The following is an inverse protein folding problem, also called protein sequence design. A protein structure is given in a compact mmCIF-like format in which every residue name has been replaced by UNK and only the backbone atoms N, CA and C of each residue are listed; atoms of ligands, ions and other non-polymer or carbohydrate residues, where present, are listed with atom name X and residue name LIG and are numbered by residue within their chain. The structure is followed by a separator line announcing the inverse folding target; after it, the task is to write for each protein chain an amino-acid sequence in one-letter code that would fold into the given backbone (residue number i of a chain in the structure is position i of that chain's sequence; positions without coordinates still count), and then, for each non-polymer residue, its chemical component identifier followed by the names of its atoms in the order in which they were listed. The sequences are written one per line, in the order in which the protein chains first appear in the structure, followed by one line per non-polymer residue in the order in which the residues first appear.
data_IF_110098904309
#
_entry.id   IF_110098904309
#
_cell.length_a   1.000
_cell.length_b   1.000
_cell.length_c   1.000
_cell.angle_alpha   90.00
_cell.angle_beta   90.00
_cell.angle_gamma   90.00
#
_symmetry.space_group_name_H-M   'P 1'
#
loop_
_entity.id
_entity.type
_entity.pdbx_description
1 polymer ?
#
# COMPACT_ATOMS: atom_id res chain seq x y z
N UNK A 1 -11.27 -46.61 -6.98
CA UNK A 1 -10.93 -45.44 -6.53
C UNK A 1 -12.06 -44.85 -5.54
N UNK A 2 -11.58 -45.10 -4.04
CA UNK A 2 -12.78 -44.92 -2.92
C UNK A 2 -12.89 -43.44 -3.07
N UNK A 3 -14.06 -42.82 -3.04
CA UNK A 3 -14.50 -41.51 -2.59
C UNK A 3 -13.55 -40.40 -1.76
N UNK A 4 -13.02 -41.39 -0.23
CA UNK A 4 -12.40 -40.25 0.06
C UNK A 4 -10.92 -40.32 -0.31
N UNK A 5 -10.03 -41.09 -0.92
CA UNK A 5 -9.00 -40.49 -2.06
C UNK A 5 -9.27 -39.56 -2.80
N UNK A 6 -10.37 -38.93 -3.50
CA UNK A 6 -10.18 -38.26 -4.16
C UNK A 6 -10.43 -36.55 -3.32
N UNK A 7 -11.03 -36.71 -2.58
CA UNK A 7 -11.26 -35.57 -1.53
C UNK A 7 -10.20 -35.31 -0.52
N UNK A 8 -9.34 -36.27 -0.79
CA UNK A 8 -7.93 -35.72 0.27
C UNK A 8 -7.32 -35.13 -1.11
N UNK A 9 -7.15 -35.49 -2.36
CA UNK A 9 -5.91 -34.92 -3.04
C UNK A 9 -6.36 -33.58 -3.74
N UNK A 10 -7.85 -34.06 -4.18
CA UNK A 10 -8.15 -32.41 -3.94
C UNK A 10 -7.98 -31.01 -3.21
N UNK A 11 -8.21 -31.60 -2.11
CA UNK A 11 -7.46 -31.25 -0.60
C UNK A 11 -6.24 -30.50 -0.44
N UNK A 12 -5.46 -31.31 -0.65
CA UNK A 12 -3.73 -31.17 -0.83
C UNK A 12 -3.43 -29.96 -2.00
N UNK A 13 -3.89 -30.26 -3.43
CA UNK A 13 -4.07 -29.16 -4.52
C UNK A 13 -4.20 -28.16 -3.42
N UNK A 14 -5.13 -27.90 -3.27
CA UNK A 14 -6.05 -26.65 -2.90
C UNK A 14 -5.24 -25.62 -1.91
N UNK A 15 -4.69 -26.32 -0.98
CA UNK A 15 -4.11 -26.03 0.16
C UNK A 15 -2.54 -25.14 -0.84
N UNK A 16 -1.76 -26.26 -1.40
CA UNK A 16 -0.52 -26.26 -2.12
C UNK A 16 -0.78 -24.42 -3.51
N UNK A 17 -1.78 -24.69 -3.92
CA UNK A 17 -2.41 -23.43 -4.75
C UNK A 17 -2.43 -22.14 -4.08
N UNK A 18 -3.30 -22.07 -3.06
CA UNK A 18 -2.96 -21.05 -1.66
C UNK A 18 -1.92 -20.07 -1.37
N UNK A 19 -1.20 -21.21 -1.22
CA UNK A 19 -0.07 -20.74 -0.49
C UNK A 19 0.98 -20.56 -1.58
N UNK A 20 0.89 -20.27 -2.79
CA UNK A 20 1.73 -20.41 -3.79
C UNK A 20 1.21 -18.89 -4.11
N UNK A 21 -0.58 -18.67 -4.37
CA UNK A 21 -0.77 -17.07 -4.49
C UNK A 21 -0.69 -16.39 -3.18
N UNK A 22 -0.22 -17.01 -2.13
CA UNK A 22 0.16 -16.04 -1.13
C UNK A 22 1.38 -15.75 -1.33
N UNK A 23 2.77 -16.42 -1.69
CA UNK A 23 4.00 -16.46 -1.46
C UNK A 23 4.10 -15.06 -2.84
N UNK A 24 3.63 -15.62 -4.09
CA UNK A 24 3.30 -14.29 -5.70
C UNK A 24 3.01 -12.89 -4.76
N UNK A 25 1.75 -13.15 -3.89
CA UNK A 25 1.37 -11.38 -3.95
C UNK A 25 2.29 -10.83 -3.14
N UNK A 26 2.83 -11.90 -1.64
CA UNK A 26 3.83 -10.92 -0.61
C UNK A 26 5.05 -10.24 -1.93
N UNK A 27 5.58 -10.54 -2.95
CA UNK A 27 6.89 -10.79 -3.84
C UNK A 27 6.09 -9.05 -4.11
N UNK A 28 5.04 -9.12 -5.08
CA UNK A 28 4.16 -8.17 -5.74
C UNK A 28 3.69 -6.78 -5.11
N UNK A 29 3.80 -7.34 -3.87
CA UNK A 29 3.31 -6.43 -2.44
C UNK A 29 4.64 -5.46 -2.24
N UNK A 30 5.88 -6.49 -2.01
CA UNK A 30 7.27 -5.34 -1.86
C UNK A 30 7.60 -4.80 -3.36
N UNK A 31 7.15 -5.32 -4.40
CA UNK A 31 7.42 -4.83 -5.39
C UNK A 31 6.90 -2.68 -5.30
N UNK A 32 5.34 -3.21 -5.04
CA UNK A 32 4.71 -2.27 -4.68
C UNK A 32 5.28 -0.90 -3.66
N UNK A 33 6.11 -1.51 -2.50
CA UNK A 33 6.58 -0.81 -1.35
C UNK A 33 8.30 -0.44 -1.53
N UNK A 34 8.64 -0.87 -2.71
CA UNK A 34 9.69 -0.50 -3.62
C UNK A 34 9.61 0.48 -4.54
N UNK A 35 8.41 0.58 -5.54
CA UNK A 35 7.61 1.60 -6.22
C UNK A 35 7.16 2.72 -4.86
N UNK A 36 6.52 2.92 -3.98
CA UNK A 36 6.07 3.67 -3.31
C UNK A 36 7.65 4.40 -2.86
N UNK A 37 8.76 3.78 -2.34
CA UNK A 37 9.98 4.66 -2.12
C UNK A 37 10.56 5.69 -2.91
N UNK A 38 10.68 4.71 -4.30
CA UNK A 38 11.42 5.19 -5.68
C UNK A 38 10.71 6.21 -5.76
N UNK A 39 9.06 7.04 -5.89
CA UNK A 39 8.78 7.78 -6.23
C UNK A 39 8.76 9.14 -5.21
N UNK A 40 8.71 8.56 -3.45
CA UNK A 40 9.39 8.97 -2.93
C UNK A 40 10.52 10.07 -3.13
N UNK A 41 11.31 9.38 -3.37
CA UNK A 41 12.91 9.99 -3.57
C UNK A 41 12.68 10.73 -4.81
N UNK A 42 12.14 10.29 -5.87
CA UNK A 42 11.91 10.61 -7.24
C UNK A 42 11.16 12.36 -7.23
N UNK A 43 10.15 12.18 -6.31
CA UNK A 43 9.48 13.13 -6.08
C UNK A 43 9.80 14.46 -4.81
N UNK A 44 10.23 14.37 -4.05
CA UNK A 44 11.54 14.96 -3.59
C UNK A 44 12.23 15.87 -4.35
N UNK A 45 12.89 14.93 -5.48
CA UNK A 45 14.08 15.60 -5.99
C UNK A 45 13.22 16.26 -7.42
N UNK A 46 12.58 15.98 -7.81
CA UNK A 46 11.53 17.02 -8.78
C UNK A 46 10.99 18.20 -7.91
N UNK A 47 10.58 18.09 -6.93
CA UNK A 47 9.99 19.26 -5.99
C UNK A 47 11.26 20.09 -5.48
N UNK A 48 12.14 19.09 -5.14
CA UNK A 48 13.19 20.27 -5.18
C UNK A 48 14.21 21.06 -5.98
N UNK A 49 14.68 20.54 -7.03
CA UNK A 49 14.94 21.24 -9.00
C UNK A 49 13.52 22.08 -9.05
N UNK A 50 12.35 22.29 -8.38
CA UNK A 50 11.29 23.63 -9.11
C UNK A 50 11.32 24.45 -7.85
N UNK A 51 11.40 23.74 -6.79
CA UNK A 51 10.58 25.04 -5.81
C UNK A 51 11.85 24.99 -4.59
N UNK A 52 13.25 25.16 -5.25
CA UNK A 52 14.82 25.06 -4.22
C UNK A 52 14.95 24.19 -3.36
N UNK A 53 16.01 23.80 -3.28
CA UNK A 53 16.86 22.97 -2.43
C UNK A 53 17.02 23.22 -1.35
N UNK A 54 15.77 23.41 -0.45
CA UNK A 54 16.34 23.63 1.15
C UNK A 54 15.14 22.86 2.39
N UNK A 55 16.15 22.70 3.25
CA UNK A 55 15.45 21.90 4.30
C UNK A 55 14.44 21.62 4.54
N UNK A 56 13.27 22.79 3.99
CA UNK A 56 11.67 23.03 4.25
C UNK A 56 11.36 22.43 3.34
N UNK A 57 12.00 22.60 1.90
CA UNK A 57 11.39 21.70 0.98
C UNK A 57 10.99 20.15 1.67
N UNK A 58 12.13 19.70 2.03
CA UNK A 58 12.12 17.85 1.98
C UNK A 58 11.21 17.52 3.37
N UNK A 59 11.13 18.50 3.99
CA UNK A 59 10.19 18.37 5.48
C UNK A 59 9.01 18.66 5.08
N UNK A 60 8.30 19.06 4.13
CA UNK A 60 6.76 19.57 3.49
C UNK A 60 6.89 18.27 2.68
N UNK A 61 7.59 18.07 1.67
CA UNK A 61 7.40 17.02 0.65
C UNK A 61 7.20 15.79 1.69
N UNK A 62 7.76 15.33 2.43
CA UNK A 62 8.27 14.01 3.38
C UNK A 62 6.81 14.29 4.33
N UNK A 63 6.12 15.29 4.81
CA UNK A 63 5.23 15.80 5.38
C UNK A 63 3.57 15.73 4.77
N UNK A 64 3.90 15.60 3.92
CA UNK A 64 2.52 15.86 2.65
C UNK A 64 2.72 14.48 2.15
N UNK A 65 3.55 13.39 2.41
CA UNK A 65 3.78 12.15 1.85
C UNK A 65 3.24 11.31 3.12
N UNK A 66 3.50 11.24 4.38
CA UNK A 66 3.34 10.69 5.37
C UNK A 66 1.58 11.23 5.84
N UNK A 67 1.91 11.95 5.59
CA UNK A 67 0.36 13.08 5.98
C UNK A 67 -0.78 12.04 4.79
N UNK A 68 -0.35 11.87 3.38
CA UNK A 68 -1.20 11.13 2.64
C UNK A 68 -1.45 9.80 3.30
N UNK A 69 -0.23 9.44 3.38
CA UNK A 69 -0.05 7.72 3.89
C UNK A 69 -0.96 7.67 5.29
N UNK A 70 -1.20 8.20 5.84
CA UNK A 70 -2.03 8.30 7.28
C UNK A 70 -3.70 8.41 6.85
N UNK A 71 -3.89 9.34 5.86
CA UNK A 71 -5.23 9.52 5.87
C UNK A 71 -5.97 8.36 4.83
N UNK A 72 -4.71 7.81 3.41
CA UNK A 72 -5.45 6.91 2.88
C UNK A 72 -5.67 5.42 3.65
N UNK A 73 -4.81 5.35 4.58
CA UNK A 73 -5.01 3.61 5.39
C UNK A 73 -5.86 4.28 6.32
N UNK A 74 -6.13 5.50 7.13
CA UNK A 74 -7.13 5.57 7.84
C UNK A 74 -8.63 5.25 7.32
N UNK A 75 -9.06 6.12 5.75
CA UNK A 75 -10.01 5.96 5.21
C UNK A 75 -10.44 4.27 4.75
N UNK A 76 -9.40 3.81 4.03
CA UNK A 76 -9.13 2.62 3.76
C UNK A 76 -9.74 1.32 4.78
N UNK A 77 -9.02 1.45 6.32
CA UNK A 77 -9.57 1.02 7.11
C UNK A 77 -11.24 1.19 7.99
N UNK A 78 -11.59 2.43 7.84
CA UNK A 78 -12.62 2.47 8.18
C UNK A 78 -13.96 2.28 7.03
N UNK A 79 -13.44 2.09 5.73
CA UNK A 79 -14.53 1.87 4.67
C UNK A 79 -13.92 0.55 3.85
N UNK A 80 -14.11 -0.32 4.58
CA UNK A 80 -13.61 -1.70 4.12
C UNK A 80 -14.19 -1.98 2.54
N UNK A 81 -13.54 -2.93 1.80
CA UNK A 81 -13.82 -3.18 0.46
C UNK A 81 -14.27 -4.79 0.53
N UNK A 82 -15.53 -4.79 -0.51
CA UNK A 82 -16.50 -6.36 -0.18
C UNK A 82 -14.91 -7.20 -0.48
N UNK A 83 -14.94 -8.18 0.45
CA UNK A 83 -14.09 -9.32 -0.22
C UNK A 83 -13.82 -9.86 -1.58
N UNK A 84 -14.64 -9.86 -2.75
CA UNK A 84 -14.58 -10.14 -3.94
C UNK A 84 -13.91 -8.97 -4.78
N UNK A 85 -13.96 -7.99 -4.10
CA UNK A 85 -13.09 -6.70 -4.84
C UNK A 85 -12.29 -6.13 -4.63
N UNK A 86 -11.13 -6.93 -3.13
CA UNK A 86 -10.05 -5.99 -2.59
C UNK A 86 -9.00 -5.95 -3.44
N UNK A 87 -8.54 -7.35 -4.22
CA UNK A 87 -7.67 -7.77 -5.58
C UNK A 87 -7.75 -6.39 -6.61
N UNK A 88 -8.79 -6.24 -7.03
CA UNK A 88 -9.28 -5.30 -7.92
C UNK A 88 -9.09 -3.75 -7.11
N UNK A 89 -8.93 -3.66 -5.96
CA UNK A 89 -9.73 -2.15 -5.17
C UNK A 89 -7.73 -2.03 -5.15
N UNK A 90 -6.64 -3.12 -5.20
CA UNK A 90 -5.54 -3.04 -4.76
C UNK A 90 -5.14 -2.87 -5.84
N UNK A 91 -5.19 -3.36 -7.26
CA UNK A 91 -4.93 -3.18 -8.16
C UNK A 91 -5.21 -1.64 -9.48
N UNK A 92 -6.00 -1.23 -8.87
CA UNK A 92 -7.06 -0.12 -8.83
C UNK A 92 -5.86 0.90 -8.50
N UNK A 93 -5.66 1.05 -7.15
CA UNK A 93 -4.79 1.59 -6.01
C UNK A 93 -3.35 2.08 -7.19
N UNK A 94 -2.78 1.01 -7.35
CA UNK A 94 -1.46 0.57 -8.05
C UNK A 94 -1.40 1.52 -9.52
N UNK A 95 -2.59 1.15 -10.01
CA UNK A 95 -2.67 1.96 -11.56
C UNK A 95 -2.87 3.47 -11.42
N UNK A 96 -3.61 4.10 -10.13
CA UNK A 96 -3.77 5.68 -9.95
C UNK A 96 -2.34 6.24 -9.31
N UNK A 97 -1.50 4.88 -8.82
CA UNK A 97 -0.46 5.96 -8.16
C UNK A 97 0.35 6.15 -9.58
N UNK A 98 0.57 4.95 -10.26
CA UNK A 98 1.79 4.70 -11.43
C UNK A 98 0.58 6.02 -12.44
N UNK A 99 -0.25 6.04 -12.91
CA UNK A 99 -1.09 7.05 -13.64
C UNK A 99 -0.55 8.74 -13.20
N UNK A 100 -0.75 8.89 -11.82
CA UNK A 100 0.09 10.30 -11.16
C UNK A 100 1.09 10.31 -11.13
N UNK A 101 2.38 9.43 -10.88
CA UNK A 101 3.54 9.67 -11.39
C UNK A 101 4.07 9.46 -13.28
N UNK A 102 3.24 9.37 -14.00
CA UNK A 102 3.47 9.65 -15.11
C UNK A 102 3.31 10.85 -15.35
N UNK A 103 1.77 11.38 -15.11
CA UNK A 103 1.33 12.95 -15.00
C UNK A 103 1.83 13.45 -14.58
N UNK A 104 2.67 13.44 -13.15
CA UNK A 104 3.26 14.41 -12.31
C UNK A 104 4.44 15.16 -12.72
N UNK A 105 5.45 14.86 -13.38
CA UNK A 105 6.01 15.79 -14.35
C UNK A 105 5.21 17.05 -14.88
N UNK A 106 4.71 16.49 -15.59
CA UNK A 106 3.87 17.76 -16.86
C UNK A 106 3.18 18.68 -16.12
N UNK A 107 2.46 18.23 -14.97
CA UNK A 107 1.35 18.81 -14.22
C UNK A 107 2.36 20.07 -13.26
N UNK A 108 3.69 19.91 -13.08
CA UNK A 108 5.07 20.29 -12.04
C UNK A 108 5.11 21.47 -13.25
N UNK A 109 5.32 20.98 -14.73
CA UNK A 109 5.78 21.84 -15.98
C UNK A 109 5.09 23.19 -15.88
N UNK A 110 3.64 22.52 -16.07
CA UNK A 110 2.65 23.76 -16.09
C UNK A 110 2.63 25.04 -14.98
N UNK A 111 2.82 24.49 -14.24
CA UNK A 111 2.69 25.16 -12.90
C UNK A 111 4.02 25.77 -12.26
N UNK A 112 5.07 26.04 -13.25
CA UNK A 112 6.00 26.51 -13.06
C UNK A 112 6.06 28.31 -12.89
N UNK A 113 4.76 29.03 -14.12
CA UNK A 113 4.94 30.33 -13.92
C UNK A 113 3.94 30.91 -12.50
N UNK A 114 3.22 29.77 -11.85
CA UNK A 114 2.88 30.22 -10.69
C UNK A 114 4.92 29.86 -9.62
N UNK A 115 5.06 29.22 -9.79
CA UNK A 115 5.91 29.06 -8.91
C UNK A 115 7.11 30.32 -9.30
N UNK A 116 7.33 30.91 -10.35
CA UNK A 116 7.93 31.74 -10.63
C UNK A 116 7.66 33.44 -10.60
N UNK A 117 6.27 33.03 -10.58
CA UNK A 117 5.18 34.26 -9.69
C UNK A 117 5.61 34.71 -8.25
N UNK A 118 5.80 33.58 -7.48
CA UNK A 118 5.71 33.06 -6.14
C UNK A 118 7.40 33.82 -5.92
N UNK A 119 8.38 33.42 -6.25
CA UNK A 119 9.89 34.16 -6.23
C UNK A 119 9.91 35.30 -7.37
N UNK A 120 8.92 36.43 -7.75
CA UNK A 120 9.28 37.15 -8.65
C UNK A 120 9.65 38.06 -8.32
N UNK A 121 9.46 38.70 -6.75
CA UNK A 121 10.20 39.91 -6.16
C UNK A 121 11.34 39.57 -5.32
N UNK A 122 11.82 38.30 -5.14
CA UNK A 122 13.32 37.76 -4.85
C UNK A 122 13.10 37.95 -3.16
N UNK A 123 12.01 38.19 -2.59
CA UNK A 123 12.44 38.44 -1.20
C UNK A 123 10.82 38.03 -0.65
N UNK A 124 10.39 37.04 -1.35
CA UNK A 124 9.28 37.15 -0.57
C UNK A 124 8.78 35.62 0.06
N UNK A 125 9.54 35.46 1.52
CA UNK A 125 10.14 34.23 2.21
C UNK A 125 8.43 33.72 2.40
N UNK A 126 7.32 34.17 2.85
CA UNK A 126 6.02 33.31 2.91
C UNK A 126 4.80 33.59 2.06
N UNK A 127 5.30 34.36 0.71
CA UNK A 127 3.96 34.08 -0.48
C UNK A 127 4.76 32.29 -1.20
N UNK A 128 6.18 31.97 -1.75
CA UNK A 128 6.99 31.27 -1.89
C UNK A 128 6.66 29.79 -0.92
N UNK A 129 6.70 30.35 0.43
CA UNK A 129 6.67 28.86 1.36
C UNK A 129 5.38 28.55 1.34
N UNK A 130 4.29 29.35 1.37
CA UNK A 130 2.63 29.04 0.83
C UNK A 130 2.80 28.38 0.09
N UNK A 131 3.02 28.61 -0.99
CA UNK A 131 2.86 28.14 -2.79
C UNK A 131 3.53 27.01 -2.46
N UNK A 132 4.62 26.75 -2.02
CA UNK A 132 5.56 25.50 -1.93
C UNK A 132 4.77 24.14 -0.93
N UNK A 133 4.25 24.58 0.23
CA UNK A 133 3.64 24.14 1.00
C UNK A 133 1.40 23.19 0.35
N UNK A 134 1.39 24.40 -0.46
CA UNK A 134 0.15 24.37 -1.33
C UNK A 134 0.59 23.56 -2.35
N UNK A 135 1.59 23.13 -3.10
CA UNK A 135 1.73 22.29 -3.96
C UNK A 135 2.21 21.13 -3.85
N UNK A 136 3.12 21.00 -2.82
CA UNK A 136 3.80 19.80 -2.50
C UNK A 136 2.51 19.15 -1.51
N UNK A 137 1.42 19.62 -0.82
CA UNK A 137 0.21 18.91 -0.30
C UNK A 137 -0.22 18.52 -1.71
N UNK A 138 -1.29 19.51 -2.33
CA UNK A 138 -1.65 18.93 -3.55
C UNK A 138 -1.42 17.98 -4.54
N UNK A 139 -0.41 17.96 -4.76
CA UNK A 139 0.34 17.00 -5.65
C UNK A 139 0.60 15.45 -5.05
N UNK A 140 1.58 15.32 -3.86
CA UNK A 140 1.45 14.53 -2.97
C UNK A 140 0.71 13.94 -2.17
N UNK A 141 -0.51 14.66 -1.75
CA UNK A 141 -1.52 13.89 -1.01
C UNK A 141 -2.21 12.75 -1.29
N UNK A 142 -2.78 13.16 -3.25
CA UNK A 142 -3.28 11.98 -3.55
C UNK A 142 -2.81 10.78 -3.81
N UNK A 143 -1.75 10.72 -4.04
CA UNK A 143 -0.77 9.23 -4.54
C UNK A 143 -0.39 9.05 -3.64
N UNK A 144 -0.10 9.74 -1.97
CA UNK A 144 0.65 8.93 -1.17
C UNK A 144 -0.77 8.59 -0.48
N UNK A 145 -2.22 9.04 -0.32
CA UNK A 145 -3.18 8.54 -0.03
C UNK A 145 -3.88 7.10 -0.14
N UNK A 146 -3.62 7.19 -1.80
CA UNK A 146 -3.79 6.08 -3.05
C UNK A 146 -2.70 4.66 -2.26
N UNK A 147 -0.96 5.08 -1.72
CA UNK A 147 -0.37 4.17 -1.17
C UNK A 147 -0.83 3.92 0.23
N UNK A 148 -1.29 5.08 0.67
CA UNK A 148 -1.71 4.26 1.77
C UNK A 148 -2.42 3.42 2.20
N UNK A 149 -3.71 3.33 1.18
CA UNK A 149 -4.66 2.83 1.63
C UNK A 149 -4.25 1.39 1.07
N UNK A 150 -3.25 0.83 0.44
CA UNK A 150 -2.73 -0.20 -0.12
C UNK A 150 -2.82 -1.36 0.75
N UNK A 151 -1.88 -0.94 1.90
CA UNK A 151 -1.76 -1.68 3.01
C UNK A 151 -3.43 -2.26 4.06
N UNK A 152 -4.47 -1.78 4.53
CA UNK A 152 -5.41 -2.26 5.05
C UNK A 152 -6.00 -3.40 3.76
N UNK A 153 -6.29 -3.16 2.73
CA UNK A 153 -6.86 -3.45 1.62
C UNK A 153 -5.86 -4.71 1.05
N UNK A 154 -4.41 -4.89 1.21
CA UNK A 154 -4.13 -5.99 0.97
C UNK A 154 -3.53 -7.05 1.94
N UNK A 155 -3.72 -6.33 3.45
CA UNK A 155 -3.67 -7.20 4.63
C UNK A 155 -5.45 -7.48 4.62
N UNK A 156 -6.48 -7.09 4.34
CA UNK A 156 -7.41 -7.88 4.53
C UNK A 156 -7.69 -9.07 3.41
N UNK A 157 -7.27 -8.63 2.50
CA UNK A 157 -7.14 -10.14 1.27
C UNK A 157 -6.46 -11.26 1.84
N UNK A 158 -5.04 -10.89 2.30
CA UNK A 158 -4.10 -12.08 2.53
C UNK A 158 -4.69 -12.51 4.02
N UNK A 159 -4.91 -11.76 5.03
CA UNK A 159 -5.92 -12.69 6.12
C UNK A 159 -6.75 -13.67 5.41
N UNK A 160 -7.75 -13.17 4.66
CA UNK A 160 -9.30 -13.87 4.24
C UNK A 160 -8.53 -15.04 3.17
N UNK A 161 -7.46 -14.54 2.84
CA UNK A 161 -7.06 -15.69 1.52
C UNK A 161 -6.68 -17.33 2.31
N UNK A 162 -6.68 -17.69 3.48
CA UNK A 162 -6.14 -19.14 4.36
C UNK A 162 -6.80 -19.01 5.23
N UNK A 163 -7.55 -18.24 5.82
CA UNK A 163 -8.50 -18.88 7.21
C UNK A 163 -9.64 -19.52 6.57
N UNK A 164 -9.93 -20.00 5.32
CA UNK A 164 -10.95 -20.85 5.19
C UNK A 164 -10.64 -22.16 5.71
N UNK A 165 -9.73 -22.43 6.41
CA UNK A 165 -9.06 -23.91 6.51
C UNK A 165 -8.73 -24.63 7.63
N UNK A 166 -8.31 -23.78 8.80
CA UNK A 166 -8.05 -24.32 10.32
C UNK A 166 -7.66 -23.11 11.03
N UNK A 167 -8.51 -22.85 12.32
CA UNK A 167 -8.44 -22.63 13.94
C UNK A 167 -8.33 -21.31 13.90
N UNK A 168 -8.48 -20.88 15.54
CA UNK A 168 -8.67 -19.21 15.67
C UNK A 168 -8.07 -18.39 15.30
N UNK A 169 -9.50 -17.59 14.90
CA UNK A 169 -8.74 -16.25 13.83
C UNK A 169 -7.75 -14.92 14.25
N UNK A 170 -7.64 -15.12 15.24
CA UNK A 170 -6.96 -13.90 16.39
C UNK A 170 -5.45 -13.51 16.20
N UNK A 171 -4.71 -14.65 16.21
CA UNK A 171 -3.29 -14.87 16.54
C UNK A 171 -2.68 -15.02 15.16
N UNK A 172 -3.30 -15.65 14.12
CA UNK A 172 -2.83 -15.37 12.83
C UNK A 172 -2.66 -14.58 12.03
N UNK A 173 -3.99 -13.36 12.02
CA UNK A 173 -4.00 -12.29 11.22
C UNK A 173 -2.85 -11.11 11.81
N UNK A 174 -2.44 -10.77 13.10
CA UNK A 174 -1.71 -10.14 13.44
C UNK A 174 0.31 -10.57 12.76
N UNK A 175 -0.07 -12.23 12.59
CA UNK A 175 1.39 -13.07 11.78
C UNK A 175 0.66 -12.22 10.55
N UNK A 176 0.10 -12.20 9.49
CA UNK A 176 0.10 -12.51 8.49
C UNK A 176 -0.08 -11.00 7.93
N UNK A 177 -0.56 -10.01 8.60
CA UNK A 177 -0.19 -8.68 8.57
C UNK A 177 1.10 -8.10 8.61
N UNK A 178 1.72 -8.62 9.94
CA UNK A 178 3.14 -8.87 9.97
C UNK A 178 4.05 -9.02 8.57
N UNK A 179 3.78 -10.46 8.09
CA UNK A 179 4.81 -10.76 6.92
C UNK A 179 4.17 -9.24 5.78
N UNK A 180 3.09 -9.27 5.65
CA UNK A 180 3.38 -8.03 4.28
C UNK A 180 3.68 -6.89 4.88
N UNK A 181 4.11 -6.44 5.89
CA UNK A 181 4.38 -5.28 6.76
C UNK A 181 5.97 -5.37 6.59
N UNK A 182 6.43 -6.50 6.44
CA UNK A 182 7.72 -6.64 6.95
C UNK A 182 7.98 -6.76 4.83
N UNK A 183 7.57 -7.35 4.29
CA UNK A 183 7.80 -7.29 2.72
C UNK A 183 7.91 -6.10 2.02
N UNK A 184 7.06 -5.20 2.51
CA UNK A 184 6.67 -3.92 2.18
C UNK A 184 7.78 -2.96 2.80
N UNK A 185 8.32 -3.05 3.98
CA UNK A 185 8.99 -2.46 4.48
C UNK A 185 10.61 -2.54 3.96
N UNK A 186 10.52 -3.71 3.79
CA UNK A 186 12.20 -4.76 2.73
C UNK A 186 12.26 -4.02 1.39
N UNK A 187 11.00 -3.92 0.42
CA UNK A 187 10.91 -3.46 -0.53
C UNK A 187 11.20 -1.96 -0.54
N UNK A 188 10.33 -1.32 0.20
CA UNK A 188 10.82 -0.03 0.48
C UNK A 188 12.18 0.46 1.10
N UNK A 189 12.55 -0.21 1.54
CA UNK A 189 14.40 0.04 2.09
C UNK A 189 15.06 0.03 0.56
N UNK A 190 14.99 -1.50 -0.13
CA UNK A 190 15.71 -1.57 -1.73
C UNK A 190 14.92 -0.62 -2.54
N UNK A 191 14.21 0.29 -2.20
CA UNK A 191 13.50 1.35 -3.34
C UNK A 191 14.14 2.46 -2.97
N UNK A 192 13.93 3.05 -1.86
CA UNK A 192 14.43 3.98 -1.29
C UNK A 192 16.30 3.71 -1.34
N UNK A 193 17.04 2.98 -1.10
CA UNK A 193 18.59 2.56 -1.57
C UNK A 193 18.92 2.73 -2.60
N UNK A 194 18.04 1.76 -3.72
CA UNK A 194 18.18 1.78 -4.97
C UNK A 194 17.79 3.36 -5.90
N UNK A 195 16.76 4.36 -5.57
CA UNK A 195 16.62 4.81 -6.26
C UNK A 195 17.65 6.20 -5.75
N UNK A 196 18.10 6.46 -4.55
CA UNK A 196 18.40 7.22 -4.13
C UNK A 196 20.73 7.17 -4.64
N UNK A 197 21.08 6.05 -4.80
CA UNK A 197 21.79 5.99 -4.89
C UNK A 197 22.72 5.48 -6.09
N UNK A 198 21.72 4.25 -7.21
CA UNK A 198 22.00 3.74 -8.54
C UNK A 198 21.08 4.43 -9.12
N UNK A 199 19.24 4.84 -9.61
CA UNK A 199 18.91 4.88 -10.20
C UNK A 199 18.92 6.82 -10.69
N UNK A 200 18.37 7.65 -9.74
CA UNK A 200 18.57 9.07 -9.68
C UNK A 200 19.93 9.32 -10.09
N UNK A 201 20.96 8.88 -9.53
CA UNK A 201 21.98 9.47 -10.14
C UNK A 201 22.84 9.08 -11.55
N UNK A 202 22.51 7.56 -11.78
CA UNK A 202 23.24 6.81 -13.22
C UNK A 202 21.90 6.74 -14.49
N UNK A 203 20.77 7.04 -14.24
CA UNK A 203 19.77 7.07 -15.15
C UNK A 203 18.78 8.11 -15.24
N UNK A 204 18.84 8.64 -13.96
CA UNK A 204 18.22 10.42 -14.26
C UNK A 204 16.77 10.01 -13.35
N UNK A 205 15.87 11.41 -13.31
CA UNK A 205 14.88 11.29 -12.82
C UNK A 205 13.69 10.58 -13.76
N UNK A 206 13.79 10.67 -15.03
CA UNK A 206 12.34 10.14 -15.83
C UNK A 206 12.70 8.73 -15.76
N UNK A 207 13.82 8.29 -15.80
CA UNK A 207 13.94 6.39 -16.00
C UNK A 207 13.76 6.03 -14.44
N UNK A 208 13.82 6.73 -13.42
CA UNK A 208 13.94 6.43 -12.16
C UNK A 208 12.20 6.11 -12.03
N UNK A 209 11.22 7.30 -12.19
CA UNK A 209 10.06 7.21 -12.44
C UNK A 209 9.19 5.88 -13.12
N UNK A 210 9.85 5.91 -14.44
CA UNK A 210 9.66 4.76 -14.87
C UNK A 210 9.81 2.94 -14.42
N UNK A 211 10.67 2.94 -13.95
CA UNK A 211 11.17 2.10 -12.79
C UNK A 211 9.75 2.19 -11.61
N UNK A 212 9.77 2.67 -11.04
CA UNK A 212 8.56 2.95 -10.06
C UNK A 212 7.27 2.72 -10.96
N UNK A 213 7.68 3.00 -12.23
CA UNK A 213 6.05 2.54 -13.04
C UNK A 213 5.87 0.84 -13.37
N UNK A 214 6.66 0.20 -13.75
CA UNK A 214 7.52 -0.96 -13.91
C UNK A 214 6.53 -1.96 -12.65
N UNK A 215 7.19 -1.39 -11.21
CA UNK A 215 6.73 -2.07 -10.18
C UNK A 215 5.32 -1.66 -9.97
N UNK A 216 4.60 -0.74 -10.14
CA UNK A 216 3.85 -0.75 -10.09
C UNK A 216 2.75 -1.38 -10.86
N UNK A 217 3.26 -1.87 -12.23
CA UNK A 217 2.23 -2.30 -12.98
C UNK A 217 2.45 -3.68 -12.98
N UNK A 218 3.89 -4.24 -12.34
CA UNK A 218 4.09 -5.62 -12.06
C UNK A 218 2.93 -6.15 -10.76
N UNK A 219 2.91 -5.03 -9.39
CA UNK A 219 1.77 -5.05 -8.77
C UNK A 219 0.52 -5.48 -9.16
N UNK A 220 -0.01 -4.40 -9.50
CA UNK A 220 -1.43 -4.15 -10.12
C UNK A 220 -1.65 -5.43 -11.01
N UNK A 221 -1.16 -5.81 -12.06
CA UNK A 221 -1.16 -6.98 -12.86
C UNK A 221 -1.37 -8.36 -12.04
N UNK A 222 -0.10 -8.40 -11.07
CA UNK A 222 -0.02 -9.76 -10.23
C UNK A 222 -1.74 -9.49 -9.14
N UNK A 223 -2.01 -8.60 -8.99
CA UNK A 223 -3.00 -8.56 -8.10
C UNK A 223 -4.11 -8.97 -9.30
N UNK A 224 -4.60 -8.28 -10.30
CA UNK A 224 -5.48 -8.90 -11.30
C UNK A 224 -5.21 -10.42 -11.60
N UNK A 225 -3.83 -10.74 -11.88
CA UNK A 225 -4.12 -12.18 -12.04
C UNK A 225 -4.75 -12.89 -11.17
N UNK A 226 -4.25 -13.05 -9.89
CA UNK A 226 -4.79 -13.36 -8.56
C UNK A 226 -6.25 -13.66 -9.13
N UNK A 227 -7.32 -12.06 -8.59
CA UNK A 227 -8.06 -11.84 -8.93
C UNK A 227 -9.20 -12.75 -10.05
N UNK A 228 -8.56 -13.06 -10.63
CA UNK A 228 -8.96 -13.92 -12.10
C UNK A 228 -9.09 -15.72 -11.80
N UNK A 229 -8.31 -15.51 -11.10
CA UNK A 229 -7.88 -17.10 -10.33
C UNK A 229 -8.57 -17.66 -9.30
N UNK A 230 -9.05 -16.70 -8.24
CA UNK A 230 -9.56 -16.62 -7.40
C UNK A 230 -11.06 -16.93 -7.87
N UNK A 231 -11.35 -15.66 -8.81
CA UNK A 231 -12.80 -16.26 -9.37
C UNK A 231 -13.27 -17.23 -10.51
N UNK A 232 -12.03 -18.31 -10.99
CA UNK A 232 -12.39 -18.96 -11.53
C UNK A 232 -12.67 -20.26 -10.77
N UNK A 233 -12.15 -20.31 -9.88
CA UNK A 233 -11.95 -21.05 -8.49
C UNK A 233 -12.92 -21.26 -8.30
N UNK A 234 -13.75 -20.32 -7.71
CA UNK A 234 -15.52 -19.99 -7.34
C UNK A 234 -16.26 -20.33 -8.43
N UNK A 235 -16.24 -19.91 -10.04
CA UNK A 235 -17.09 -20.43 -10.75
C UNK A 235 -17.43 -21.81 -11.31
N UNK A 236 -16.00 -22.51 -11.09
CA UNK A 236 -15.91 -23.88 -11.00
C UNK A 236 -17.02 -24.53 -10.28
N UNK A 237 -17.22 -23.79 -8.77
CA UNK A 237 -17.70 -24.53 -7.62
C UNK A 237 -19.57 -24.38 -7.57
N UNK A 238 -19.98 -23.04 -8.40
CA UNK A 238 -21.59 -22.83 -8.63
C UNK A 238 -22.46 -24.42 -9.02
N UNK A 239 -22.73 -25.50 -8.24
CA UNK A 239 -23.56 -26.41 -8.36
C UNK A 239 -24.69 -26.09 -9.29
N UNK A 240 -24.94 -26.63 -10.08
CA UNK A 240 -26.30 -26.80 -10.90
C UNK A 240 -27.51 -27.41 -9.71
N UNK A 241 -27.64 -26.17 -9.23
CA UNK A 241 -28.90 -26.28 -8.32
C UNK A 241 -29.93 -25.83 -9.08
N UNK A 242 -30.20 -26.63 -9.97
CA UNK A 242 -31.76 -26.52 -10.25
C UNK A 242 -32.32 -28.02 -9.72
N UNK A 243 -33.00 -27.99 -8.67
CA UNK A 243 -33.81 -29.52 -8.48
C UNK A 243 -34.19 -29.29 -6.66
N UNK A 244 -35.41 -28.83 -6.61
CA UNK A 244 -35.75 -29.48 -4.97
C UNK A 244 -34.81 -30.30 -3.99
N UNK A 245 -35.68 -29.34 -3.05
CA UNK A 245 -36.01 -29.95 -1.72
C UNK A 245 -36.33 -28.98 -1.01
N UNK A 246 -37.23 -28.75 -0.42
CA UNK A 246 -37.48 -28.18 1.08
C UNK A 246 -37.98 -28.88 1.77
N UNK A 247 -36.72 -29.21 2.85
CA UNK A 247 -36.99 -29.83 4.21
C UNK A 247 -36.57 -28.85 4.95
N UNK A 248 -36.92 -28.08 6.29
CA UNK A 248 -37.18 -27.89 7.07
C UNK A 248 -36.16 -28.75 8.56
N UNK A 249 -35.43 -27.70 9.24
CA UNK A 249 -35.52 -28.55 10.76
C UNK A 249 -34.50 -28.85 11.47
N UNK A 250 -33.65 -28.23 11.63
CA UNK A 250 -32.95 -27.94 13.18
C UNK A 250 -32.19 -27.31 14.03
N UNK A 251 -32.14 -25.84 14.11
CA UNK A 251 -31.73 -25.49 15.45
C UNK A 251 -30.80 -25.96 16.48
N UNK A 252 -28.79 -26.02 16.27
CA UNK A 252 -28.64 -26.87 16.79
C UNK A 252 -27.99 -25.58 17.80
N UNK A 253 -28.12 -26.01 19.40
CA UNK A 253 -27.95 -24.72 20.14
C UNK A 253 -26.55 -24.11 20.35
N UNK A 254 -26.41 -22.85 19.99
CA UNK A 254 -24.83 -22.03 20.38
C UNK A 254 -24.26 -22.31 21.51
N UNK A 255 -23.30 -23.26 22.09
CA UNK A 255 -22.26 -23.14 22.62
C UNK A 255 -22.12 -21.95 22.88
N UNK A 256 -21.92 -21.04 24.45
CA UNK A 256 -21.75 -19.64 24.99
C UNK A 256 -19.85 -20.55 24.86
N UNK A 257 -19.21 -19.74 23.90
CA UNK A 257 -17.74 -19.64 24.33
C UNK A 257 -17.59 -18.62 24.97
N UNK A 258 -16.75 -18.69 26.36
CA UNK A 258 -16.34 -17.53 27.28
C UNK A 258 -15.77 -17.04 26.03
N UNK A 259 -15.94 -15.31 26.91
CA UNK A 259 -15.02 -14.80 26.16
C UNK A 259 -13.85 -14.66 27.05
N UNK A 260 -12.54 -14.76 26.12
CA UNK A 260 -11.21 -14.52 27.07
C UNK A 260 -11.27 -13.09 26.87
N UNK A 261 -11.57 -13.01 28.38
CA UNK A 261 -10.85 -10.96 28.31
C UNK A 261 -9.71 -11.04 27.88
N UNK A 262 -8.93 -10.63 26.57
CA UNK A 262 -7.78 -9.80 26.79
C UNK A 262 -7.64 -8.62 27.58
N UNK A 263 -6.59 -8.40 28.08
CA UNK A 263 -6.40 -7.00 28.57
C UNK A 263 -6.60 -5.84 27.24
N UNK A 264 -7.39 -4.96 27.66
CA UNK A 264 -7.41 -4.02 26.30
C UNK A 264 -5.94 -3.24 26.44
N UNK A 265 -5.36 -3.38 25.31
CA UNK A 265 -4.45 -2.70 24.61
C UNK A 265 -4.68 -1.11 24.34
N UNK A 266 -4.60 -0.08 24.99
CA UNK A 266 -4.69 0.81 25.22
C UNK A 266 -4.53 1.52 23.59
N UNK A 267 -5.30 1.71 22.63
CA UNK A 267 -5.16 2.01 21.33
C UNK A 267 -5.04 3.32 20.60
N UNK A 268 -4.94 4.45 21.89
CA UNK A 268 -4.69 5.69 21.88
C UNK A 268 -3.03 6.11 22.04
N UNK A 269 -2.67 4.49 23.42
CA UNK A 269 -1.32 4.72 23.57
C UNK A 269 -0.27 4.27 22.72
N UNK A 270 -0.33 3.03 21.54
CA UNK A 270 0.39 2.70 20.74
C UNK A 270 -0.19 3.68 19.66
N UNK A 271 -1.18 3.95 18.76
CA UNK A 271 -1.16 5.34 18.02
C UNK A 271 0.02 6.29 18.27
N UNK A 272 -0.04 7.05 19.74
CA UNK A 272 0.94 7.99 20.07
C UNK A 272 2.31 7.48 20.04
N UNK A 273 2.65 6.44 20.15
CA UNK A 273 3.74 5.50 20.61
C UNK A 273 4.43 5.75 18.83
N UNK A 274 3.40 5.14 18.05
CA UNK A 274 3.61 5.07 16.58
C UNK A 274 3.68 6.43 15.90
N UNK A 275 2.99 7.33 15.82
CA UNK A 275 2.64 8.74 15.66
C UNK A 275 4.40 9.87 16.22
N UNK A 276 4.95 9.45 17.50
CA UNK A 276 6.02 9.98 18.43
C UNK A 276 7.33 9.43 17.45
N UNK A 277 7.11 7.87 16.96
CA UNK A 277 8.23 7.25 16.47
C UNK A 277 8.42 7.76 14.61
N UNK A 278 7.17 7.98 14.11
CA UNK A 278 7.05 8.39 12.86
C UNK A 278 7.42 9.84 12.73
N UNK A 279 7.54 10.96 13.68
CA UNK A 279 7.92 12.17 13.87
C UNK A 279 9.41 11.86 14.28
N UNK A 280 9.64 11.31 15.42
CA UNK A 280 11.49 11.10 15.40
C UNK A 280 12.24 10.77 14.04
N UNK A 281 11.84 9.69 13.11
CA UNK A 281 12.41 9.07 11.93
C UNK A 281 11.96 10.68 10.64
N UNK A 282 10.63 11.51 10.73
CA UNK A 282 11.18 12.45 10.00
C UNK A 282 12.12 13.40 10.43
N UNK A 283 12.37 13.60 11.82
CA UNK A 283 13.03 14.33 12.45
C UNK A 283 14.52 14.29 11.83
N UNK A 284 14.68 12.86 12.33
CA UNK A 284 16.56 12.17 11.76
C UNK A 284 16.96 12.06 10.36
N UNK A 285 15.41 11.98 8.95
CA UNK A 285 15.60 12.19 7.60
C UNK A 285 16.28 13.51 7.47
N UNK A 286 15.66 14.48 8.18
CA UNK A 286 15.60 15.41 7.58
C UNK A 286 16.72 16.27 8.25
N UNK A 287 17.54 16.06 9.60
CA UNK A 287 19.15 15.67 10.20
C UNK A 287 19.64 15.31 9.22
N UNK A 288 20.06 13.93 8.61
CA UNK A 288 20.82 13.42 8.15
C UNK A 288 20.89 13.78 6.70
N UNK A 289 19.92 14.28 6.23
CA UNK A 289 20.03 15.28 4.54
C UNK A 289 20.80 16.33 5.00
N UNK A 290 20.74 16.70 6.31
CA UNK A 290 21.25 17.78 6.19
C UNK A 290 23.37 18.14 6.44
N UNK A 291 23.21 16.79 7.30
CA UNK A 291 24.36 16.55 7.12
C UNK A 291 25.85 15.59 6.16
N UNK A 292 25.05 15.30 4.76
CA UNK A 292 25.28 14.83 3.43
C UNK A 292 25.12 15.97 2.25
N UNK A 293 24.36 16.65 2.74
CA UNK A 293 24.31 18.00 1.87
C UNK A 293 25.85 19.13 1.75
#
# INVERSE_FOLDING_TARGET
MNMAGSNLIHRAERISDASRSRRLFVVFYAASGAAALVYEVAWTRLLTLQVGHTVSAIGIVLAAFMGGLAIGAFFAGRFPVAPARRLQAYAALEIVVALIAIALPAILNELLPVIAWAYADGDAPVRFGLVRVTLSLALLAVPAAAMGATFPIAASWFVDAYVTMKAPASRRSAADAGVLYAANTAGAAAGAIGAGFWLLPEVGLRATTWVGVALNGAAALGAVWLARRDAIGAGARAPSQTGHDRHATAAQPRRRQAAVVMPVARPALACAAAALSGFSALVYEVAFTRLLA
#
